data_IF_714358213200
#
_entry.id   IF_714358213200
#
_cell.length_a   1.000
_cell.length_b   1.000
_cell.length_c   1.000
_cell.angle_alpha   90.00
_cell.angle_beta   90.00
_cell.angle_gamma   90.00
#
_symmetry.space_group_name_H-M   'P 1'
#
loop_
_entity.id
_entity.type
_entity.pdbx_description
1 polymer ?
#
# COMPACT_ATOMS: atom_id res chain seq x y z
N UNK A 1 11.33 -1.58 14.16
CA UNK A 1 10.36 -2.20 15.13
C UNK A 1 10.33 -1.51 16.52
N UNK A 2 9.84 -1.82 17.50
CA UNK A 2 9.96 -1.13 18.77
C UNK A 2 11.02 -2.24 19.53
N UNK A 3 11.83 -0.89 20.41
CA UNK A 3 12.83 -1.15 21.18
C UNK A 3 12.01 -1.19 22.77
N UNK A 4 12.19 -2.60 22.99
CA UNK A 4 11.26 -2.97 24.19
C UNK A 4 11.99 -1.83 25.65
N UNK A 5 13.71 -1.48 25.31
CA UNK A 5 14.40 -0.46 26.08
C UNK A 5 13.71 0.92 25.99
N UNK A 6 13.07 1.46 25.20
CA UNK A 6 12.39 2.69 24.54
C UNK A 6 11.42 2.70 24.94
N UNK A 7 10.94 3.54 26.23
CA UNK A 7 9.73 4.01 25.94
C UNK A 7 9.01 4.98 25.26
N UNK A 8 10.13 6.01 24.68
CA UNK A 8 9.50 6.67 23.46
C UNK A 8 8.78 5.98 22.72
N UNK A 9 9.49 4.34 22.22
CA UNK A 9 9.20 3.98 20.71
C UNK A 9 7.34 3.56 20.84
N UNK A 10 7.02 3.42 21.76
CA UNK A 10 5.47 3.14 22.29
C UNK A 10 4.97 3.88 22.06
N UNK A 11 5.28 5.44 22.18
CA UNK A 11 4.41 6.85 21.52
C UNK A 11 4.73 7.29 19.73
N UNK A 12 5.33 6.50 19.48
CA UNK A 12 5.48 7.16 18.12
C UNK A 12 4.25 6.49 17.09
N UNK A 13 3.62 7.52 16.17
CA UNK A 13 2.97 7.17 14.91
C UNK A 13 4.28 7.61 13.67
N UNK A 14 4.97 5.95 13.50
CA UNK A 14 5.82 6.24 12.37
C UNK A 14 5.09 6.25 11.26
N UNK A 15 3.77 6.00 10.90
CA UNK A 15 3.62 5.80 9.50
C UNK A 15 2.57 7.10 9.41
N UNK A 16 2.34 7.81 10.40
CA UNK A 16 1.35 8.85 10.71
C UNK A 16 -0.28 8.52 10.34
N UNK A 17 -0.63 7.77 10.70
CA UNK A 17 -2.38 7.01 10.67
C UNK A 17 -2.87 7.68 11.73
N UNK A 18 -2.51 8.32 12.72
CA UNK A 18 -2.98 8.60 13.85
C UNK A 18 -2.87 7.32 15.44
N UNK A 19 -2.52 6.03 14.94
CA UNK A 19 -2.48 5.32 15.81
C UNK A 19 -1.01 4.73 15.66
N UNK A 20 -0.66 4.80 17.46
CA UNK A 20 0.85 4.50 17.69
C UNK A 20 0.83 3.23 18.07
N UNK A 21 2.79 3.00 17.83
CA UNK A 21 2.61 1.83 16.79
C UNK A 21 3.02 0.77 18.24
N UNK A 22 3.11 1.25 19.33
CA UNK A 22 2.35 0.12 20.48
C UNK A 22 0.80 -0.30 20.01
N UNK A 23 -0.28 0.53 20.22
CA UNK A 23 -1.41 0.39 19.95
C UNK A 23 -1.60 -0.69 18.72
N UNK A 24 -0.87 -0.24 17.41
CA UNK A 24 -1.23 -1.12 16.50
C UNK A 24 -0.40 -2.87 16.21
N UNK A 25 0.30 -2.82 17.24
CA UNK A 25 1.20 -4.13 18.06
C UNK A 25 -0.32 -4.66 19.15
N UNK A 26 -0.54 -3.76 19.86
CA UNK A 26 -1.48 -4.75 20.95
C UNK A 26 -2.56 -4.75 20.22
N UNK A 27 -3.23 -4.16 19.43
CA UNK A 27 -4.68 -4.61 18.51
C UNK A 27 -4.36 -5.54 17.32
N UNK A 28 -3.63 -5.99 17.38
CA UNK A 28 -3.15 -6.88 16.12
C UNK A 28 -3.48 -6.60 14.72
N UNK A 29 -3.25 -4.94 14.64
CA UNK A 29 -3.61 -4.37 13.43
C UNK A 29 -2.10 -4.42 12.25
N UNK A 30 -2.29 -4.55 11.00
CA UNK A 30 -1.60 -4.15 10.19
C UNK A 30 -0.80 -2.75 10.13
N UNK A 31 0.51 -2.71 9.90
CA UNK A 31 1.46 -1.19 10.12
C UNK A 31 0.66 -0.86 9.00
N UNK A 32 0.37 0.63 8.95
CA UNK A 32 0.07 1.42 8.43
C UNK A 32 1.26 1.67 7.41
N UNK A 33 1.41 2.29 6.10
CA UNK A 33 2.41 2.29 4.55
C UNK A 33 2.39 0.78 4.28
N UNK A 34 1.77 0.11 4.97
CA UNK A 34 1.60 -1.57 3.98
C UNK A 34 0.47 -1.38 3.18
N UNK A 35 0.93 -2.24 1.53
CA UNK A 35 -0.21 -2.65 0.83
C UNK A 35 -0.82 -3.56 0.83
N UNK A 36 -0.89 -4.19 2.13
CA UNK A 36 -1.71 -5.06 2.73
C UNK A 36 -3.60 -4.22 3.12
N UNK A 37 -3.83 -4.22 2.22
CA UNK A 37 -5.25 -3.45 2.35
C UNK A 37 -6.54 -3.84 2.83
N UNK A 38 -6.17 -5.12 2.55
CA UNK A 38 -7.61 -6.05 3.51
C UNK A 38 -6.85 -6.59 4.97
N UNK A 39 -5.44 -6.50 4.90
CA UNK A 39 -5.30 -6.52 6.81
C UNK A 39 -5.02 -8.57 6.79
N UNK A 40 -5.30 -9.12 5.91
CA UNK A 40 -4.84 -10.76 5.62
C UNK A 40 -3.34 -11.16 6.34
N UNK A 41 -2.24 -10.31 6.06
CA UNK A 41 -0.93 -10.41 6.22
C UNK A 41 -0.51 -11.12 5.06
N UNK A 42 -0.89 -10.98 3.73
CA UNK A 42 -0.60 -11.27 2.56
C UNK A 42 -0.61 -9.90 1.63
N UNK A 43 0.37 -10.04 0.72
CA UNK A 43 0.39 -9.26 -0.26
C UNK A 43 -0.21 -9.22 -1.93
N UNK A 44 -1.34 -9.73 -2.11
CA UNK A 44 -2.14 -10.19 -3.25
C UNK A 44 -2.03 -9.53 -4.41
N UNK A 45 -2.14 -9.26 -5.84
CA UNK A 45 -2.51 -8.44 -6.76
C UNK A 45 -3.94 -8.79 -7.35
N UNK A 46 -4.54 -9.34 -7.00
CA UNK A 46 -6.07 -9.34 -7.43
C UNK A 46 -6.81 -9.10 -6.21
N UNK A 47 -6.44 -9.22 -4.49
CA UNK A 47 -6.71 -8.42 -3.70
C UNK A 47 -6.58 -7.02 -3.63
N UNK A 48 -5.24 -6.74 -2.61
CA UNK A 48 -4.46 -5.81 -2.65
C UNK A 48 -4.36 -4.61 -3.54
N UNK A 49 -3.99 -5.14 -4.99
CA UNK A 49 -3.40 -4.78 -6.07
C UNK A 49 -5.09 -4.25 -6.60
N UNK A 50 -5.62 -4.73 -6.57
CA UNK A 50 -6.93 -4.38 -7.36
C UNK A 50 -8.07 -3.16 -6.04
N UNK A 51 -7.80 -3.66 -5.13
CA UNK A 51 -8.20 -2.35 -4.36
C UNK A 51 -7.45 -0.75 -4.05
N UNK A 52 -6.66 -1.21 -4.24
CA UNK A 52 -6.17 0.08 -4.64
C UNK A 52 -6.03 0.68 -6.04
N UNK A 53 -5.86 -0.02 -6.90
CA UNK A 53 -6.25 0.65 -8.05
C UNK A 53 -7.57 1.13 -8.37
N UNK A 54 -8.52 0.42 -7.77
CA UNK A 54 -9.80 0.76 -7.58
C UNK A 54 -10.17 2.51 -7.41
N UNK A 55 -9.25 1.81 -5.83
CA UNK A 55 -9.33 3.34 -5.09
C UNK A 55 -8.88 4.90 -5.90
N UNK A 56 -7.86 4.25 -6.51
CA UNK A 56 -7.25 5.28 -7.26
C UNK A 56 -8.27 5.57 -8.80
N UNK A 57 -8.76 5.42 -9.23
CA UNK A 57 -10.30 5.40 -10.11
C UNK A 57 -11.24 6.20 -9.17
N UNK A 58 -11.15 6.33 -8.35
CA UNK A 58 -12.19 6.99 -7.62
C UNK A 58 -12.99 6.33 -7.07
N UNK A 59 -13.19 4.66 -7.34
CA UNK A 59 -14.49 3.56 -7.08
C UNK A 59 -14.51 3.73 -5.25
N UNK A 60 -15.64 3.85 -4.92
CA UNK A 60 -16.11 3.68 -3.63
C UNK A 60 -17.13 2.71 -2.76
N UNK A 61 -17.30 2.36 -1.40
CA UNK A 61 -18.46 1.65 -1.33
C UNK A 61 -18.54 0.27 -1.84
N UNK A 62 -19.68 -0.30 -2.40
CA UNK A 62 -19.85 -1.82 -2.89
C UNK A 62 -18.87 -1.98 -4.37
N UNK A 63 -18.45 -1.06 -5.03
CA UNK A 63 -17.46 -0.40 -6.41
C UNK A 63 -16.25 -1.06 -5.87
N UNK A 64 -15.84 -0.96 -4.84
CA UNK A 64 -14.59 -0.56 -4.52
C UNK A 64 -13.88 -1.86 -3.99
N UNK A 65 -14.85 -2.81 -3.38
CA UNK A 65 -14.31 -4.05 -2.37
C UNK A 65 -15.45 -5.33 -3.22
N UNK A 66 -16.15 -5.03 -3.86
CA UNK A 66 -16.75 -6.26 -4.44
C UNK A 66 -16.04 -7.25 -5.61
N UNK A 67 -15.85 -8.38 -4.88
CA UNK A 67 -14.88 -9.21 -5.42
C UNK A 67 -13.30 -9.37 -5.39
N UNK A 68 -13.11 -8.13 -4.66
CA UNK A 68 -11.40 -8.23 -3.86
C UNK A 68 -11.09 -8.44 -3.04
N UNK A 69 -12.39 -8.93 -2.15
CA UNK A 69 -11.62 -8.95 -0.62
C UNK A 69 -11.00 -10.57 -0.14
N UNK A 70 -10.28 -10.79 0.49
CA UNK A 70 -10.02 -12.38 0.29
C UNK A 70 -10.76 -12.66 1.62
N UNK A 71 -10.78 -13.89 2.06
CA UNK A 71 -11.45 -14.88 2.49
C UNK A 71 -11.72 -14.80 4.63
N UNK A 72 -10.35 -14.75 4.29
CA UNK A 72 -9.55 -14.01 5.82
C UNK A 72 -9.05 -12.42 6.33
N UNK A 73 -9.94 -11.59 5.30
CA UNK A 73 -9.72 -10.44 5.42
C UNK A 73 -10.20 -9.81 6.67
N UNK A 74 -9.34 -9.07 7.90
CA UNK A 74 -9.75 -8.14 8.03
C UNK A 74 -10.43 -6.85 8.28
N UNK A 75 -10.24 -6.42 7.16
CA UNK A 75 -11.03 -5.27 7.06
C UNK A 75 -11.79 -5.54 5.93
N UNK A 76 -13.21 -5.31 5.88
CA UNK A 76 -14.12 -6.03 5.05
C UNK A 76 -15.17 -4.80 4.81
N UNK A 77 -14.93 -3.97 5.65
CA UNK A 77 -15.86 -2.75 5.02
C UNK A 77 -15.14 -1.71 3.61
N UNK A 78 -15.97 -1.28 3.10
CA UNK A 78 -15.46 -0.05 2.15
C UNK A 78 -15.02 1.50 2.47
N UNK A 79 -15.74 1.66 4.04
CA UNK A 79 -15.08 2.85 4.83
C UNK A 79 -13.71 2.11 5.33
N UNK A 80 -13.55 0.74 5.60
CA UNK A 80 -11.81 0.49 6.27
C UNK A 80 -11.19 0.88 5.44
N UNK A 81 -11.16 0.06 3.77
CA UNK A 81 -10.68 -0.20 3.07
C UNK A 81 -9.98 1.43 2.12
N UNK A 82 -11.12 2.51 1.85
CA UNK A 82 -11.00 3.58 1.36
C UNK A 82 -9.94 4.53 3.02
N UNK A 83 -9.87 4.23 4.17
CA UNK A 83 -9.14 4.99 4.85
C UNK A 83 -7.92 4.61 4.93
N UNK A 84 -7.75 2.25 4.88
CA UNK A 84 -6.33 2.52 4.58
C UNK A 84 -5.56 2.98 3.20
N UNK A 85 -6.62 3.46 2.46
CA UNK A 85 -5.68 3.75 1.13
C UNK A 85 -5.72 5.56 1.11
N UNK A 86 -6.44 6.19 1.93
CA UNK A 86 -5.84 7.68 2.13
C UNK A 86 -4.81 7.81 2.98
N UNK A 87 -4.91 6.94 4.10
CA UNK A 87 -3.29 6.57 5.06
C UNK A 87 -2.33 6.42 4.19
N UNK A 88 -1.93 5.75 2.84
CA UNK A 88 -1.01 5.49 2.44
C UNK A 88 -0.41 6.84 1.89
N UNK A 89 -1.21 7.79 1.22
CA UNK A 89 -1.05 9.09 0.76
C UNK A 89 -0.02 9.17 -0.50
N UNK A 90 0.70 9.98 -0.26
CA UNK A 90 2.58 10.06 -0.85
C UNK A 90 2.97 8.76 -1.08
N UNK A 91 2.93 7.95 -0.15
CA UNK A 91 3.36 6.24 -0.17
C UNK A 91 3.19 5.69 -1.94
N UNK A 92 2.35 5.89 -2.20
CA UNK A 92 1.67 5.29 -3.23
C UNK A 92 1.76 6.00 -4.58
N UNK A 93 2.63 7.23 -4.46
CA UNK A 93 2.89 7.59 -5.64
C UNK A 93 4.80 7.09 -5.97
N UNK A 94 4.25 5.92 -6.48
CA UNK A 94 5.45 5.02 -6.92
C UNK A 94 6.67 5.62 -7.74
N UNK A 95 6.57 6.47 -8.74
CA UNK A 95 7.40 7.05 -10.08
C UNK A 95 7.96 8.65 -9.11
N UNK A 96 7.26 8.84 -8.44
CA UNK A 96 7.90 10.00 -7.45
C UNK A 96 7.31 11.38 -8.45
N UNK A 97 6.25 11.67 -9.51
CA UNK A 97 6.10 12.76 -10.39
C UNK A 97 5.07 13.78 -9.38
N UNK A 98 4.98 13.50 -7.87
CA UNK A 98 4.23 14.23 -6.99
C UNK A 98 2.80 14.08 -7.62
N UNK A 99 2.19 13.06 -8.30
CA UNK A 99 0.92 13.10 -8.80
C UNK A 99 0.49 10.90 -8.39
N UNK A 100 -0.76 10.85 -7.63
CA UNK A 100 -0.75 9.62 -7.64
C UNK A 100 -1.86 9.37 -8.83
N UNK A 101 -1.53 8.32 -9.48
CA UNK A 101 -2.65 8.24 -10.97
C UNK A 101 -2.23 6.22 -10.62
N UNK A 102 -3.97 6.18 -11.45
CA UNK A 102 -4.29 4.77 -11.50
C UNK A 102 -3.34 3.90 -12.86
N UNK A 103 -3.17 4.38 -13.62
CA UNK A 103 -2.43 4.27 -14.80
C UNK A 103 -1.12 4.28 -14.84
N UNK A 104 -0.25 5.01 -13.52
CA UNK A 104 0.96 5.01 -13.37
C UNK A 104 1.58 3.71 -12.31
N UNK A 105 0.87 4.42 -11.39
CA UNK A 105 1.35 4.11 -9.61
C UNK A 105 0.48 2.88 -9.57
N UNK A 106 -0.90 2.87 -9.69
CA UNK A 106 -1.95 1.87 -9.71
C UNK A 106 -1.08 0.58 -10.28
N UNK A 107 -0.76 0.94 -11.83
CA UNK A 107 -0.11 -0.26 -12.52
C UNK A 107 0.98 -0.85 -12.30
N UNK A 108 1.82 -0.11 -11.60
CA UNK A 108 3.38 -0.30 -11.01
C UNK A 108 3.50 -1.56 -9.73
N UNK A 109 2.62 -0.75 -9.04
CA UNK A 109 2.06 -1.78 -7.61
C UNK A 109 0.70 -3.25 -7.84
N UNK A 110 0.19 -3.38 -9.08
CA UNK A 110 0.01 -4.37 -9.59
C UNK A 110 1.03 -5.20 -10.05
N UNK A 111 1.54 -4.75 -11.24
CA UNK A 111 2.61 -5.53 -11.89
C UNK A 111 3.82 -5.95 -10.61
N UNK A 112 3.78 -5.50 -9.86
CA UNK A 112 5.05 -5.89 -8.21
C UNK A 112 4.51 -6.75 -7.80
N UNK A 113 2.90 -6.81 -7.53
CA UNK A 113 2.94 -8.49 -6.78
C UNK A 113 2.06 -9.07 -7.60
N UNK A 114 1.86 -9.03 -9.17
CA UNK A 114 2.28 -10.39 -9.57
C UNK A 114 3.35 -10.79 -9.64
N UNK A 115 4.34 -10.16 -9.62
CA UNK A 115 6.21 -10.61 -9.58
C UNK A 115 6.48 -10.07 -10.29
N UNK A 116 6.05 -8.89 -11.43
CA UNK A 116 7.05 -8.76 -12.40
C UNK A 116 8.48 -7.97 -12.07
N UNK A 117 9.68 -7.87 -12.83
CA UNK A 117 10.55 -7.09 -12.40
C UNK A 117 11.12 -6.68 -13.32
N UNK A 118 11.76 -5.88 -13.47
CA UNK A 118 12.91 -5.14 -14.51
C UNK A 118 12.22 -4.33 -15.19
N UNK A 119 12.41 -4.45 -16.16
CA UNK A 119 11.57 -3.83 -17.80
C UNK A 119 10.53 -3.87 -17.63
N UNK A 120 9.75 -5.19 -17.50
CA UNK A 120 8.13 -5.52 -17.56
C UNK A 120 7.82 -5.49 -16.53
N UNK A 121 8.24 -4.60 -15.15
CA UNK A 121 7.79 -3.88 -14.31
C UNK A 121 7.42 -2.10 -14.56
N UNK A 122 8.58 -1.45 -15.38
CA UNK A 122 8.43 -0.80 -15.60
C UNK A 122 7.81 -0.05 -17.11
N UNK A 123 7.71 -0.95 -18.12
CA UNK A 123 7.60 -0.56 -19.14
C UNK A 123 6.08 0.41 -19.88
N UNK A 124 6.04 1.09 -20.03
CA UNK A 124 5.23 2.44 -20.89
C UNK A 124 4.50 2.59 -19.31
N UNK A 125 4.56 2.76 -18.41
CA UNK A 125 4.03 3.16 -17.11
C UNK A 125 4.80 4.08 -16.09
N UNK A 126 6.29 4.79 -16.34
CA UNK A 126 6.61 5.42 -15.96
C UNK A 126 6.14 6.74 -16.39
N UNK A 127 5.99 8.04 -15.92
CA UNK A 127 5.45 9.11 -15.95
C UNK A 127 6.51 10.08 -16.47
N UNK A 128 6.69 10.88 -17.70
CA UNK A 128 7.48 11.46 -18.10
C UNK A 128 8.30 12.65 -17.03
N UNK A 129 7.39 12.98 -15.90
CA UNK A 129 8.08 14.00 -14.93
C UNK A 129 8.51 12.89 -13.60
N UNK A 130 8.83 11.69 -13.87
CA UNK A 130 8.83 10.89 -12.40
C UNK A 130 10.40 11.22 -12.61
N UNK A 131 9.82 10.91 -10.81
CA UNK A 131 11.61 10.85 -9.87
C UNK A 131 12.78 9.73 -9.69
N UNK A 132 11.70 8.63 -9.80
CA UNK A 132 12.07 7.71 -9.71
C UNK A 132 11.73 7.22 -11.58
N UNK A 133 12.98 6.36 -12.26
CA UNK A 133 12.79 6.28 -13.56
C UNK A 133 13.41 5.07 -13.48
N UNK A 134 14.26 4.04 -12.69
CA UNK A 134 15.06 2.90 -12.97
C UNK A 134 13.97 1.61 -11.98
N UNK A 135 13.74 0.54 -12.98
CA UNK A 135 13.30 -0.55 -11.99
C UNK A 135 13.64 -0.70 -10.87
N UNK A 136 15.23 -0.33 -10.72
CA UNK A 136 15.61 -0.99 -9.20
C UNK A 136 15.07 0.60 -8.45
N UNK A 137 15.14 1.84 -8.39
CA UNK A 137 14.36 2.45 -8.23
C UNK A 137 13.00 2.43 -7.29
N UNK A 138 11.62 1.46 -8.18
CA UNK A 138 10.98 1.31 -8.45
C UNK A 138 10.38 0.07 -7.44
N UNK A 139 11.45 -0.64 -7.45
CA UNK A 139 11.08 -2.01 -6.61
C UNK A 139 11.61 -2.03 -5.07
N UNK A 140 12.89 -1.13 -4.87
CA UNK A 140 13.23 -0.76 -3.91
C UNK A 140 11.98 0.11 -3.17
N UNK A 141 11.22 1.28 -3.79
CA UNK A 141 9.77 2.08 -3.15
C UNK A 141 8.99 1.07 -2.50
N UNK A 142 8.75 -0.31 -3.74
CA UNK A 142 7.41 -1.06 -3.93
C UNK A 142 7.89 -2.08 -2.35
N UNK A 143 8.84 -2.53 -2.26
CA UNK A 143 9.79 -3.12 -1.58
C UNK A 143 9.12 -2.61 -0.06
N UNK A 144 9.23 -0.88 0.45
CA UNK A 144 9.09 -0.52 1.35
C UNK A 144 7.34 -0.59 1.76
N UNK A 145 6.52 -0.86 1.24
CA UNK A 145 5.50 -0.83 1.02
C UNK A 145 4.98 -2.53 1.26
N UNK A 146 5.70 -3.32 1.45
CA UNK A 146 5.25 -4.91 1.86
C UNK A 146 6.39 -5.16 2.45
N UNK A 147 6.25 -4.62 4.08
CA UNK A 147 6.59 -4.96 5.24
C UNK A 147 6.52 -6.64 5.51
N UNK A 148 7.36 -7.09 6.29
CA UNK A 148 7.52 -8.37 6.96
C UNK A 148 6.40 -8.01 7.38
N UNK A 149 4.85 -9.33 8.03
CA UNK A 149 3.67 -8.93 8.43
C UNK A 149 3.92 -10.34 9.80
#
# INVERSE_FOLDING_TARGET
GLDPNDPSDSSSDQDNDGVLALDEFLNGTVPSGSIDLDGNGQYDALTDGLLLLRGMFGLNGDALITGTLASDALYTSSEDIETRIELLNNLVDVDGNGQIDALTDGLLVLRYLFGLQGEALISDVIAADATRTSSAEIEAHLASLTPSI
#
